data_IF_621551854440
#
_entry.id   IF_621551854440
#
_cell.length_a   1.000
_cell.length_b   1.000
_cell.length_c   1.000
_cell.angle_alpha   90.00
_cell.angle_beta   90.00
_cell.angle_gamma   90.00
#
_symmetry.space_group_name_H-M   'P 1'
#
loop_
_entity.id
_entity.type
_entity.pdbx_description
1 polymer ?
#
# COMPACT_ATOMS: atom_id res chain seq x y z
N UNK A 1 12.46 23.97 -46.19
CA UNK A 1 13.14 23.19 -44.54
C UNK A 1 11.99 22.54 -43.52
N UNK A 2 11.94 21.26 -44.04
CA UNK A 2 10.53 20.42 -43.28
C UNK A 2 10.90 19.97 -41.90
N UNK A 3 10.17 20.44 -41.05
CA UNK A 3 10.73 20.26 -39.67
C UNK A 3 9.94 18.74 -39.29
N UNK A 4 10.97 18.05 -39.40
CA UNK A 4 10.55 16.77 -38.62
C UNK A 4 9.45 16.69 -37.47
N UNK A 5 8.40 16.25 -37.09
CA UNK A 5 7.66 16.54 -35.87
C UNK A 5 8.06 15.49 -35.10
N UNK A 6 8.67 15.83 -33.91
CA UNK A 6 9.14 15.64 -32.41
C UNK A 6 7.88 15.20 -32.31
N UNK A 7 8.69 13.64 -32.01
CA UNK A 7 7.15 12.69 -31.26
C UNK A 7 7.52 12.80 -29.82
N UNK A 8 6.87 13.19 -29.31
CA UNK A 8 6.40 13.70 -27.61
C UNK A 8 6.23 12.45 -27.21
N UNK A 9 6.88 11.72 -26.76
CA UNK A 9 7.71 10.34 -25.81
C UNK A 9 6.13 10.52 -25.04
N UNK A 10 5.11 10.07 -24.99
CA UNK A 10 3.94 10.21 -24.32
C UNK A 10 4.36 9.25 -23.00
N UNK A 11 4.24 9.80 -21.66
CA UNK A 11 4.51 9.49 -20.41
C UNK A 11 4.35 7.88 -19.85
N UNK A 12 5.57 7.31 -20.29
CA UNK A 12 5.74 5.68 -19.51
C UNK A 12 4.54 5.71 -18.53
N UNK A 13 3.94 4.63 -18.31
CA UNK A 13 2.65 4.58 -17.43
C UNK A 13 3.91 3.86 -15.90
N UNK A 14 3.86 4.01 -14.93
CA UNK A 14 4.47 3.34 -14.04
C UNK A 14 3.63 2.76 -12.91
N UNK A 15 3.44 1.43 -13.46
CA UNK A 15 2.29 0.89 -12.60
C UNK A 15 2.81 0.36 -11.31
N UNK A 16 2.03 0.32 -10.14
CA UNK A 16 2.67 0.15 -8.92
C UNK A 16 0.81 -0.28 -8.11
N UNK A 17 1.41 -1.19 -6.79
CA UNK A 17 0.18 -2.10 -6.00
C UNK A 17 0.23 -0.55 -5.20
N UNK A 18 -1.21 -0.12 -5.05
CA UNK A 18 -2.27 0.61 -4.14
C UNK A 18 -2.91 -0.13 -2.68
N UNK A 19 -2.35 0.12 -1.16
CA UNK A 19 -3.45 -0.30 -0.11
C UNK A 19 -4.06 0.36 0.10
N UNK A 20 -5.27 0.36 0.06
CA UNK A 20 -6.03 1.25 0.82
C UNK A 20 -6.33 0.64 2.24
N UNK A 21 -6.20 0.66 3.04
CA UNK A 21 -6.62 0.67 4.54
C UNK A 21 -7.60 1.01 4.87
N UNK A 22 -8.74 0.84 5.92
CA UNK A 22 -9.35 1.70 6.41
C UNK A 22 -9.40 0.82 7.96
N UNK A 23 -8.93 1.62 8.69
CA UNK A 23 -8.35 1.10 10.51
C UNK A 23 -9.31 1.43 11.13
N UNK A 24 -9.45 1.29 12.69
CA UNK A 24 -10.41 1.98 13.38
C UNK A 24 -9.32 3.01 14.39
N UNK A 25 -10.03 4.42 13.80
CA UNK A 25 -8.94 6.20 14.02
C UNK A 25 -8.73 5.20 15.96
N UNK A 26 -9.38 4.63 16.71
CA UNK A 26 -8.89 4.12 18.17
C UNK A 26 -7.23 3.70 17.85
N UNK A 27 -7.25 2.64 16.97
CA UNK A 27 -6.25 1.83 16.45
C UNK A 27 -5.15 2.87 16.70
N UNK A 28 -3.71 2.66 17.44
CA UNK A 28 -2.84 3.38 17.34
C UNK A 28 -1.37 3.52 16.51
N UNK A 29 -1.31 1.92 16.01
CA UNK A 29 -0.51 1.87 14.84
C UNK A 29 -0.50 0.49 14.05
N UNK A 30 -0.31 0.51 13.09
CA UNK A 30 -0.40 -0.50 12.15
C UNK A 30 0.85 -0.57 11.16
N UNK A 31 1.21 -1.95 10.86
CA UNK A 31 2.60 -2.60 10.33
C UNK A 31 1.92 -3.77 9.07
N UNK A 32 2.64 -3.29 7.73
CA UNK A 32 2.83 -4.03 6.71
C UNK A 32 3.62 -5.16 6.51
N UNK A 33 3.64 -6.61 6.40
CA UNK A 33 4.50 -7.07 6.12
C UNK A 33 4.55 -7.96 5.10
N UNK A 34 5.21 -8.32 4.20
CA UNK A 34 5.44 -9.41 3.04
C UNK A 34 5.25 -10.85 4.05
N UNK A 35 4.21 -11.35 3.56
CA UNK A 35 3.25 -12.55 4.03
C UNK A 35 4.43 -13.88 3.84
N UNK A 36 5.14 -13.88 2.71
CA UNK A 36 6.08 -15.33 2.51
C UNK A 36 7.40 -14.71 3.44
N UNK A 37 7.76 -13.90 3.25
CA UNK A 37 9.45 -13.35 4.09
C UNK A 37 9.17 -13.00 5.53
N UNK A 38 7.86 -12.82 6.39
CA UNK A 38 7.88 -11.88 7.48
C UNK A 38 8.59 -10.28 7.67
N UNK A 39 8.78 -9.93 6.72
CA UNK A 39 9.43 -8.63 5.73
C UNK A 39 8.19 -7.87 6.30
N UNK A 40 9.34 -6.95 7.06
CA UNK A 40 8.48 -5.37 7.76
C UNK A 40 8.59 -4.61 6.15
N UNK A 41 7.69 -4.33 5.49
CA UNK A 41 7.24 -3.37 4.70
C UNK A 41 6.84 -2.21 4.88
N UNK A 42 5.89 -1.74 5.85
CA UNK A 42 5.00 -0.27 6.13
C UNK A 42 5.03 -0.39 7.18
N UNK A 43 5.60 0.59 8.52
CA UNK A 43 4.58 0.79 10.10
C UNK A 43 4.71 2.38 9.73
N UNK A 44 3.38 2.90 10.57
CA UNK A 44 2.99 4.10 10.67
C UNK A 44 1.82 3.91 12.01
N UNK A 45 1.74 5.21 12.58
CA UNK A 45 0.76 5.31 13.76
C UNK A 45 -0.03 5.71 12.89
N UNK A 46 -1.17 5.86 13.25
CA UNK A 46 -2.66 6.00 12.29
C UNK A 46 -3.21 7.68 12.45
N UNK A 47 -2.80 7.76 13.82
CA UNK A 47 -2.46 9.69 14.38
C UNK A 47 -4.42 9.91 14.47
N UNK A 48 -5.43 8.75 14.81
CA UNK A 48 -6.74 9.29 14.66
C UNK A 48 -7.31 9.49 13.22
N UNK A 49 -6.60 8.67 12.07
CA UNK A 49 -6.62 8.53 10.69
C UNK A 49 -7.23 7.02 10.19
N UNK A 50 -8.68 7.44 9.78
CA UNK A 50 -9.18 5.89 9.58
C UNK A 50 -9.03 5.70 7.76
N UNK A 51 -8.49 6.52 7.50
CA UNK A 51 -7.66 5.84 6.02
C UNK A 51 -6.76 6.09 5.80
N UNK A 52 -5.97 5.04 5.16
CA UNK A 52 -4.44 4.92 5.19
C UNK A 52 -4.25 4.82 3.58
N UNK A 53 -3.34 4.97 2.88
CA UNK A 53 -2.70 4.95 1.69
C UNK A 53 -1.47 4.75 1.62
N UNK A 54 -1.23 3.43 0.88
CA UNK A 54 0.23 2.88 1.34
C UNK A 54 0.86 1.86 -0.50
N UNK A 55 1.83 3.10 -1.05
CA UNK A 55 1.98 2.56 -2.38
C UNK A 55 3.42 1.19 -2.52
N UNK A 56 3.22 -0.10 -2.69
CA UNK A 56 4.16 -0.88 -2.77
C UNK A 56 4.49 -1.31 -4.58
N UNK A 57 5.30 -1.73 -4.56
CA UNK A 57 6.10 -2.40 -5.31
C UNK A 57 4.64 -3.30 -6.68
N UNK A 58 4.62 -2.96 -7.64
CA UNK A 58 3.52 -4.26 -8.44
C UNK A 58 3.27 -5.36 -8.47
N UNK A 59 4.12 -5.66 -7.41
CA UNK A 59 3.99 -7.64 -7.38
C UNK A 59 2.83 -8.25 -6.64
N UNK A 60 2.77 -6.19 -5.41
CA UNK A 60 1.60 -6.61 -4.30
C UNK A 60 0.50 -7.20 -5.01
N UNK A 61 0.30 -6.96 -6.24
CA UNK A 61 -1.35 -6.64 -7.00
C UNK A 61 -1.61 -8.03 -7.80
N UNK A 62 -0.57 -8.89 -7.12
CA UNK A 62 -0.71 -10.37 -7.67
C UNK A 62 -1.36 -11.45 -6.62
N UNK A 63 -2.34 -12.66 -6.78
CA UNK A 63 -2.69 -12.96 -6.04
C UNK A 63 -1.42 -14.17 -4.81
N UNK A 64 -0.57 -14.45 -5.84
CA UNK A 64 0.76 -14.75 -4.87
C UNK A 64 1.97 -14.38 -3.80
N UNK A 65 1.72 -12.74 -4.16
CA UNK A 65 2.66 -12.01 -3.29
C UNK A 65 1.64 -11.00 -2.35
N UNK A 66 0.81 -11.93 -1.45
CA UNK A 66 0.46 -11.35 -0.67
C UNK A 66 1.27 -10.42 0.54
N UNK A 67 0.07 -9.36 1.05
CA UNK A 67 0.37 -8.93 2.40
C UNK A 67 -0.25 -9.72 3.84
N UNK A 68 0.40 -9.10 4.51
CA UNK A 68 -0.54 -9.03 5.83
C UNK A 68 -0.10 -8.34 6.94
N UNK A 69 -1.60 -7.47 7.26
CA UNK A 69 -1.58 -6.42 7.65
C UNK A 69 -1.80 -6.83 9.66
N UNK A 70 -1.22 -6.11 10.12
CA UNK A 70 -1.23 -5.79 11.86
C UNK A 70 -1.51 -4.77 12.26
N UNK A 71 -2.83 -4.90 13.05
CA UNK A 71 -3.24 -3.65 13.69
C UNK A 71 -2.67 -4.04 15.68
N UNK A 72 -1.92 -2.33 15.76
CA UNK A 72 -1.70 -2.69 17.51
C UNK A 72 -2.25 -1.55 18.30
N UNK A 73 -2.55 -2.09 19.21
CA UNK A 73 -3.45 -1.27 20.41
C UNK A 73 -1.90 -1.11 21.64
N UNK A 74 -0.94 -0.10 22.00
CA UNK A 74 -0.43 0.47 22.79
C UNK A 74 -1.39 1.05 24.08
N UNK A 75 -2.06 0.70 24.16
CA UNK A 75 -2.52 1.47 25.74
C UNK A 75 -3.59 0.73 26.19
N UNK A 76 -3.92 -0.55 25.81
CA UNK A 76 -4.60 -1.95 26.19
C UNK A 76 -5.55 -1.73 25.92
N UNK A 77 -6.60 -0.98 25.47
CA UNK A 77 -8.00 -0.44 25.66
C UNK A 77 -8.39 -1.76 24.73
N UNK A 78 -7.62 -2.58 23.22
CA UNK A 78 -8.35 -3.39 22.42
C UNK A 78 -7.37 -4.05 22.32
N UNK A 79 -7.99 -5.61 21.41
CA UNK A 79 -6.62 -6.47 21.25
C UNK A 79 -6.26 -6.13 19.96
N UNK A 80 -5.21 -6.41 19.60
CA UNK A 80 -4.61 -6.81 18.33
C UNK A 80 -5.50 -7.21 17.01
N UNK A 81 -5.36 -6.78 16.18
CA UNK A 81 -6.44 -7.56 14.95
C UNK A 81 -5.42 -7.80 13.86
N UNK A 82 -5.19 -8.75 12.97
CA UNK A 82 -4.05 -9.24 11.68
C UNK A 82 -5.81 -9.51 10.60
N UNK A 83 -5.09 -8.81 9.36
CA UNK A 83 -6.06 -9.42 8.30
C UNK A 83 -4.67 -9.70 7.62
N UNK A 84 -5.07 -11.33 7.44
CA UNK A 84 -4.10 -11.99 6.16
C UNK A 84 -4.48 -11.97 4.77
N UNK A 85 -3.42 -12.02 3.85
CA UNK A 85 -4.39 -12.42 2.06
C UNK A 85 -4.23 -11.17 1.64
N UNK A 86 -3.89 -9.92 2.34
CA UNK A 86 -4.23 -8.47 1.44
C UNK A 86 -3.55 -8.69 -0.14
N UNK A 87 -4.14 -8.54 -0.51
CA UNK A 87 -4.02 -8.04 -2.11
C UNK A 87 -3.99 -6.66 -2.49
N UNK A 88 -3.37 -5.72 -3.13
CA UNK A 88 -3.38 -4.28 -3.86
C UNK A 88 -3.90 -3.95 -5.14
N UNK A 89 -4.94 -3.08 -4.97
CA UNK A 89 -4.93 -2.65 -6.61
C UNK A 89 -4.07 -1.95 -7.05
N UNK A 90 -3.91 -2.28 -8.58
CA UNK A 90 -2.60 -2.09 -9.66
C UNK A 90 -3.32 -0.45 -9.64
N UNK A 91 -2.44 0.65 -9.77
CA UNK A 91 -2.32 1.46 -10.18
C UNK A 91 -1.52 2.48 -11.24
N UNK A 92 -1.79 2.90 -11.58
CA UNK A 92 -0.57 4.48 -11.99
C UNK A 92 -0.40 5.39 -11.54
N UNK A 93 1.22 5.56 -11.29
CA UNK A 93 1.60 6.11 -9.97
C UNK A 93 1.60 8.08 -10.03
N UNK A 94 1.71 7.94 -11.78
CA UNK A 94 1.09 9.22 -12.23
C UNK A 94 -0.32 10.01 -11.89
N UNK A 95 -1.23 9.43 -11.63
CA UNK A 95 -2.54 9.46 -11.20
C UNK A 95 -2.77 9.36 -10.02
N UNK A 96 -1.77 9.21 -8.81
CA UNK A 96 -2.09 9.15 -7.56
C UNK A 96 -1.40 10.63 -7.12
#
# INVERSE_FOLDING_TARGET
MILNPVLINQAATVPASLLHLDVDPNAERFMVIDRKTAALLYHSKTLGQSIHKVVFPLQYSIPDASLCVLLFDDDREFESKMADHILCDTVDLKLL
#
